data_IF_920862138797
#
_entry.id   IF_920862138797
#
_cell.length_a   1.000
_cell.length_b   1.000
_cell.length_c   1.000
_cell.angle_alpha   90.00
_cell.angle_beta   90.00
_cell.angle_gamma   90.00
#
_symmetry.space_group_name_H-M   'P 1'
#
loop_
_entity.id
_entity.type
_entity.pdbx_description
1 polymer ?
#
# COMPACT_ATOMS: atom_id res chain seq x y z
N UNK A 1 11.66 -18.34 2.88
CA UNK A 1 11.68 -17.11 1.90
C UNK A 1 12.90 -17.09 0.82
N UNK A 2 12.44 -16.81 -0.58
CA UNK A 2 12.99 -16.97 -1.50
C UNK A 2 14.38 -16.35 -1.86
N UNK A 3 15.68 -16.45 -2.14
CA UNK A 3 16.48 -15.86 -2.15
C UNK A 3 16.51 -14.20 -2.95
N UNK A 4 17.45 -13.61 -2.56
CA UNK A 4 17.02 -12.13 -2.74
C UNK A 4 17.23 -12.39 -4.19
N UNK A 5 16.97 -11.68 -5.14
CA UNK A 5 17.03 -11.46 -6.58
C UNK A 5 15.98 -12.12 -7.15
N UNK A 6 14.99 -13.22 -6.68
CA UNK A 6 13.88 -13.99 -6.92
C UNK A 6 12.33 -12.92 -6.42
N UNK A 7 11.39 -12.53 -7.03
CA UNK A 7 10.20 -12.60 -6.15
C UNK A 7 9.37 -13.06 -5.94
N UNK A 8 9.38 -12.87 -4.25
CA UNK A 8 8.95 -13.84 -3.22
C UNK A 8 7.36 -13.15 -2.94
N UNK A 9 6.68 -13.42 -3.59
CA UNK A 9 4.94 -13.36 -4.03
C UNK A 9 4.16 -13.60 -2.76
N UNK A 10 4.75 -14.38 -1.50
CA UNK A 10 4.23 -14.87 -0.50
C UNK A 10 4.61 -13.54 0.37
N UNK A 11 5.89 -13.54 0.18
CA UNK A 11 6.54 -12.22 1.85
C UNK A 11 5.76 -11.05 1.05
N UNK A 12 5.80 -10.38 -0.13
CA UNK A 12 5.32 -9.29 -0.62
C UNK A 12 3.58 -9.64 -0.11
N UNK A 13 2.74 -10.55 -0.16
CA UNK A 13 1.67 -10.75 0.74
C UNK A 13 1.60 -10.40 2.05
N UNK A 14 2.21 -10.40 2.84
CA UNK A 14 2.26 -10.72 4.21
C UNK A 14 2.52 -9.53 4.66
N UNK A 15 3.53 -8.71 3.63
CA UNK A 15 4.09 -7.23 4.03
C UNK A 15 2.33 -6.38 3.84
N UNK A 16 2.09 -6.48 2.61
CA UNK A 16 0.82 -5.81 2.11
C UNK A 16 -0.30 -6.31 3.30
N UNK A 17 -0.83 -7.28 3.89
CA UNK A 17 -1.72 -7.65 5.00
C UNK A 17 -1.30 -6.74 5.89
N UNK A 18 0.21 -7.25 6.83
CA UNK A 18 0.14 -6.71 7.72
C UNK A 18 0.06 -4.77 7.65
N UNK A 19 0.28 -4.00 6.72
CA UNK A 19 0.32 -2.77 6.16
C UNK A 19 -1.06 -2.14 5.99
N UNK A 20 -1.71 -2.97 5.62
CA UNK A 20 -3.13 -2.83 6.03
C UNK A 20 -4.01 -2.82 7.15
N UNK A 21 -3.49 -4.25 7.92
CA UNK A 21 -3.98 -4.45 9.63
C UNK A 21 -3.27 -3.32 9.95
N UNK A 22 -1.78 -2.64 9.97
CA UNK A 22 -1.59 -1.51 10.85
C UNK A 22 -2.19 0.32 10.51
N UNK A 23 -2.92 -0.07 9.11
CA UNK A 23 -3.12 1.31 8.75
C UNK A 23 -4.97 1.22 9.44
N UNK A 24 -5.82 0.35 9.72
CA UNK A 24 -6.90 -0.08 10.07
C UNK A 24 -6.99 0.46 11.23
N UNK A 25 -5.85 -0.39 12.05
CA UNK A 25 -5.54 0.02 13.68
C UNK A 25 -5.58 1.32 13.99
N UNK A 26 -4.66 1.87 13.07
CA UNK A 26 -4.53 2.89 13.21
C UNK A 26 -5.11 4.41 13.17
N UNK A 27 -6.14 3.81 11.91
CA UNK A 27 -7.36 4.88 11.90
C UNK A 27 -8.55 4.56 12.57
N UNK A 28 -8.64 3.67 14.04
CA UNK A 28 -9.41 3.90 14.79
C UNK A 28 -9.83 4.89 15.50
N UNK A 29 -10.72 5.89 15.81
CA UNK A 29 -11.17 6.15 16.81
C UNK A 29 -11.56 5.60 18.48
N UNK A 30 -10.99 6.02 19.07
CA UNK A 30 -11.18 5.58 20.55
C UNK A 30 -12.99 5.94 20.90
N UNK A 31 -13.01 7.16 20.54
CA UNK A 31 -14.19 7.83 20.89
C UNK A 31 -15.45 6.73 20.21
N UNK A 32 -15.67 6.70 19.23
CA UNK A 32 -16.66 6.27 18.24
C UNK A 32 -16.28 4.22 18.13
N UNK A 33 -15.19 4.16 18.65
CA UNK A 33 -14.50 2.97 17.40
C UNK A 33 -14.99 2.48 16.43
N UNK A 34 -14.69 3.62 15.25
CA UNK A 34 -15.43 3.30 14.20
C UNK A 34 -13.98 3.78 13.02
N UNK A 35 -13.57 3.05 12.25
CA UNK A 35 -12.21 3.48 11.24
C UNK A 35 -12.62 4.30 10.60
N UNK A 36 -12.17 5.30 10.14
CA UNK A 36 -12.06 6.12 9.20
C UNK A 36 -10.30 6.29 8.28
N UNK A 37 -10.66 6.35 6.89
CA UNK A 37 -9.22 6.49 6.37
C UNK A 37 -9.40 7.13 5.32
N UNK A 38 -7.73 8.00 6.32
CA UNK A 38 -7.78 9.52 5.38
C UNK A 38 -7.03 9.17 4.10
N UNK A 39 -7.14 8.98 3.26
CA UNK A 39 -6.22 8.03 1.99
C UNK A 39 -5.01 9.20 1.72
N UNK A 40 -5.01 10.67 1.90
CA UNK A 40 -4.29 11.52 1.84
C UNK A 40 -3.11 11.05 2.34
N UNK A 41 -3.24 11.36 3.44
CA UNK A 41 -2.15 10.79 4.79
C UNK A 41 -1.80 9.43 4.48
N UNK A 42 -2.12 8.26 4.34
CA UNK A 42 -2.07 7.50 4.13
C UNK A 42 -1.01 7.34 3.02
N UNK A 43 -1.68 7.93 1.90
CA UNK A 43 -1.11 7.58 0.39
C UNK A 43 0.66 8.14 0.85
N UNK A 44 0.63 9.45 1.55
CA UNK A 44 1.98 9.82 2.00
C UNK A 44 2.88 9.35 3.10
N UNK A 45 2.28 8.48 3.68
CA UNK A 45 3.15 7.65 4.62
C UNK A 45 3.69 6.20 3.66
N UNK A 46 2.63 5.80 3.05
CA UNK A 46 3.39 4.68 2.22
C UNK A 46 3.97 5.60 1.04
N UNK A 47 4.69 7.03 0.51
CA UNK A 47 5.13 7.01 -0.07
C UNK A 47 6.25 7.62 0.59
N UNK A 48 6.58 7.78 1.75
CA UNK A 48 7.29 8.22 2.09
C UNK A 48 8.49 6.90 2.90
N UNK A 49 7.88 5.37 3.32
CA UNK A 49 8.23 4.28 3.62
C UNK A 49 8.72 4.12 2.31
N UNK A 50 8.38 3.85 0.95
CA UNK A 50 8.31 3.23 -0.39
C UNK A 50 10.04 3.90 -0.53
N UNK A 51 9.93 5.54 -0.78
CA UNK A 51 11.31 5.95 -0.91
C UNK A 51 12.09 6.23 0.08
N UNK A 52 12.42 5.53 1.46
CA UNK A 52 13.18 5.19 1.98
C UNK A 52 13.63 3.66 1.52
N UNK A 53 13.05 2.94 1.53
CA UNK A 53 13.36 1.36 0.97
C UNK A 53 14.49 1.65 -0.14
N UNK A 54 13.81 2.60 -1.03
CA UNK A 54 14.12 2.33 -2.62
C UNK A 54 15.77 3.34 -2.35
N UNK A 55 16.02 4.26 -1.26
CA UNK A 55 17.12 4.91 -1.42
C UNK A 55 18.01 3.95 -1.24
N UNK A 56 17.56 2.71 -0.34
CA UNK A 56 18.70 1.92 -0.16
C UNK A 56 19.37 1.11 -1.19
N UNK A 57 18.49 1.25 -2.10
CA UNK A 57 19.14 0.04 -3.22
C UNK A 57 20.29 0.76 -4.04
N UNK A 58 20.81 -0.16 -4.82
CA UNK A 58 21.75 0.21 -5.63
C UNK A 58 21.55 1.08 -6.78
N UNK A 59 20.36 0.98 -7.45
CA UNK A 59 19.52 1.36 -8.46
C UNK A 59 19.43 2.62 -8.44
N UNK A 60 19.46 3.30 -7.41
CA UNK A 60 19.10 4.74 -6.48
C UNK A 60 20.62 5.66 -6.04
N UNK A 61 21.71 5.16 -7.13
CA UNK A 61 23.32 5.62 -6.74
C UNK A 61 22.92 6.87 -7.88
N UNK A 62 22.43 7.28 -8.78
CA UNK A 62 22.80 8.25 -9.98
C UNK A 62 21.29 8.56 -10.02
N UNK A 63 21.01 10.43 -10.30
CA UNK A 63 19.93 10.96 -10.61
C UNK A 63 18.91 10.03 -12.17
N UNK A 64 19.43 9.52 -13.01
CA UNK A 64 19.33 9.02 -13.72
C UNK A 64 18.21 7.61 -13.29
N UNK A 65 19.15 6.94 -12.30
CA UNK A 65 18.85 6.10 -11.66
C UNK A 65 17.57 5.89 -11.04
N UNK A 66 17.51 6.92 -10.05
CA UNK A 66 16.90 7.55 -9.12
C UNK A 66 15.39 7.69 -10.03
N UNK A 67 15.41 8.86 -11.35
CA UNK A 67 14.36 8.84 -12.05
C UNK A 67 13.63 7.23 -12.34
N UNK A 68 14.38 6.79 -13.05
CA UNK A 68 13.64 5.45 -13.47
C UNK A 68 13.40 4.97 -12.98
N UNK A 69 13.67 4.46 -11.43
CA UNK A 69 13.14 3.87 -10.44
C UNK A 69 11.92 4.63 -10.16
N UNK A 70 11.88 5.56 -9.91
CA UNK A 70 10.54 6.65 -9.97
C UNK A 70 9.39 6.43 -10.97
N UNK A 71 9.81 6.28 -12.07
CA UNK A 71 9.11 5.87 -13.25
C UNK A 71 8.26 4.28 -13.21
N UNK A 72 9.06 3.71 -12.67
CA UNK A 72 8.52 2.55 -12.70
C UNK A 72 7.38 2.13 -11.94
N UNK A 73 8.08 3.18 -10.67
CA UNK A 73 6.97 2.72 -9.53
C UNK A 73 6.16 3.55 -9.51
N UNK A 74 5.66 4.52 -10.38
CA UNK A 74 4.59 5.21 -10.69
C UNK A 74 3.85 4.42 -11.78
N UNK A 75 4.56 3.90 -12.56
CA UNK A 75 3.66 3.13 -13.59
C UNK A 75 2.92 1.72 -12.98
N UNK A 76 3.47 1.21 -12.41
CA UNK A 76 3.11 -0.17 -11.57
C UNK A 76 1.63 0.73 -10.43
N UNK A 77 2.10 1.60 -9.65
CA UNK A 77 1.14 2.19 -9.19
C UNK A 77 -0.72 2.80 -10.23
N UNK A 78 0.10 3.30 -11.19
CA UNK A 78 -1.15 3.59 -11.83
C UNK A 78 -1.95 2.23 -12.73
N UNK A 79 -0.87 1.39 -13.06
CA UNK A 79 -1.72 0.07 -13.57
C UNK A 79 -2.88 -0.57 -12.25
N UNK A 80 -2.12 -0.60 -11.09
CA UNK A 80 -2.57 -1.26 -10.06
C UNK A 80 -4.14 0.05 -9.47
N UNK A 81 -3.91 1.13 -9.63
CA UNK A 81 -4.88 1.82 -9.68
C UNK A 81 -6.34 1.54 -10.95
N UNK A 82 -5.71 1.48 -11.87
CA UNK A 82 -6.92 1.38 -12.97
C UNK A 82 -7.41 0.04 -12.65
N UNK A 83 -6.92 -1.02 -12.47
CA UNK A 83 -7.38 -2.26 -11.98
C UNK A 83 -8.26 -2.69 -11.03
N UNK A 84 -7.65 -1.83 -10.04
CA UNK A 84 -8.86 -1.70 -8.52
C UNK A 84 -9.97 -1.09 -9.05
N UNK A 85 -9.72 0.69 -9.70
CA UNK A 85 -11.30 1.06 -9.60
C UNK A 85 -11.92 -0.03 -10.39
N UNK A 86 -11.48 -0.73 -11.65
CA UNK A 86 -12.60 -1.76 -12.31
C UNK A 86 -12.86 -2.64 -11.36
N UNK A 87 -12.30 -3.53 -10.67
CA UNK A 87 -13.00 -4.17 -9.60
C UNK A 87 -13.88 -4.02 -8.77
N UNK A 88 -13.84 -2.37 -8.05
CA UNK A 88 -14.58 -1.61 -7.53
C UNK A 88 -15.94 -1.21 -8.44
N UNK A 89 -15.81 -1.16 -9.75
CA UNK A 89 -17.15 -0.42 -9.98
C UNK A 89 -18.00 -1.85 -10.59
N UNK A 90 -16.72 -2.94 -10.89
CA UNK A 90 -17.87 -4.59 -11.03
C UNK A 90 -18.62 -4.68 -9.69
N UNK A 91 -17.88 -5.25 -8.38
CA UNK A 91 -17.82 -5.92 -7.22
C UNK A 91 -18.83 -4.78 -6.33
N UNK A 92 -18.97 -3.61 -6.61
CA UNK A 92 -19.61 -2.34 -5.75
C UNK A 92 -18.60 -2.00 -4.41
N UNK A 93 -17.22 -2.62 -3.87
CA UNK A 93 -17.01 -2.74 -2.99
C UNK A 93 -15.57 -2.28 -2.74
N UNK A 94 -14.31 -1.78 -2.21
CA UNK A 94 -13.22 -1.89 -1.99
C UNK A 94 -12.40 -2.90 -2.09
N UNK A 95 -11.79 -2.98 -3.08
CA UNK A 95 -10.34 -3.24 -2.88
C UNK A 95 -9.58 -4.54 -2.03
N UNK A 96 -10.44 -4.16 -0.94
CA UNK A 96 -9.71 -4.81 0.24
C UNK A 96 -10.58 -5.02 1.53
N UNK A 97 -10.67 -5.67 2.43
CA UNK A 97 -11.45 -6.61 3.39
C UNK A 97 -11.56 -5.49 4.45
N UNK A 98 -13.09 -5.10 4.90
CA UNK A 98 -12.39 -4.26 6.23
C UNK A 98 -12.78 -3.39 7.30
N UNK A 99 -13.48 -2.11 6.43
CA UNK A 99 -13.73 -1.52 7.43
C UNK A 99 -15.37 -1.57 8.01
N UNK A 100 -16.21 -2.18 7.92
CA UNK A 100 -17.30 -2.71 8.65
C UNK A 100 -17.13 -3.50 9.44
N UNK A 101 -15.97 -4.10 9.63
CA UNK A 101 -15.55 -5.25 10.85
C UNK A 101 -15.31 -3.84 12.11
N UNK A 102 -14.55 -3.24 11.59
CA UNK A 102 -14.17 -2.21 12.68
C UNK A 102 -15.33 -1.42 13.13
N UNK A 103 -16.28 -1.14 12.38
CA UNK A 103 -17.48 -0.39 12.91
C UNK A 103 -18.92 -1.04 13.60
N UNK A 104 -18.30 -2.57 13.07
CA UNK A 104 -19.71 -3.52 13.24
C UNK A 104 -19.75 -4.00 14.90
N UNK A 105 -17.97 -3.43 15.34
CA UNK A 105 -17.70 -4.34 17.10
C UNK A 105 -18.42 -2.88 17.81
N UNK A 106 -18.75 -1.78 17.25
CA UNK A 106 -18.67 -0.36 18.14
C UNK A 106 -20.47 -0.54 18.87
#
# INVERSE_FOLDING_TARGET
MKPVGEFDHDYCRKIQSACLKAILEASIDPATNTATLRNGEISKALLRISAMLMATSKEASSPTQIRHLAETYAKGCRQLITANRASMDKDGGPPFPVLHQAASNS
#
